data_IF_389036918784
#
_entry.id   IF_389036918784
#
_cell.length_a   1.000
_cell.length_b   1.000
_cell.length_c   1.000
_cell.angle_alpha   90.00
_cell.angle_beta   90.00
_cell.angle_gamma   90.00
#
_symmetry.space_group_name_H-M   'P 1'
#
loop_
_entity.id
_entity.type
_entity.pdbx_description
1 polymer ?
#
# COMPACT_ATOMS: atom_id res chain seq x y z
N UNK A 1 -11.08 -1.57 16.54
CA UNK A 1 -11.21 -2.77 14.94
C UNK A 1 -9.71 -3.10 14.86
N UNK A 2 -9.64 -4.12 14.82
CA UNK A 2 -8.28 -4.65 14.05
C UNK A 2 -8.05 -4.47 12.86
N UNK A 3 -8.16 -3.83 11.74
CA UNK A 3 -8.35 -3.27 10.62
C UNK A 3 -6.85 -4.29 9.84
N UNK A 4 -5.87 -4.43 10.09
CA UNK A 4 -4.95 -4.92 9.51
C UNK A 4 -5.19 -7.02 9.49
N UNK A 5 -6.08 -7.25 10.57
CA UNK A 5 -6.09 -8.62 10.37
C UNK A 5 -7.08 -8.65 9.43
N UNK A 6 -8.34 -7.85 9.66
CA UNK A 6 -9.62 -7.85 8.61
C UNK A 6 -9.32 -8.11 7.19
N UNK A 7 -8.42 -7.45 7.06
CA UNK A 7 -7.62 -6.70 5.35
C UNK A 7 -6.50 -8.27 4.78
N UNK A 8 -6.09 -8.78 6.25
CA UNK A 8 -5.47 -9.81 5.81
C UNK A 8 -6.48 -11.28 5.62
N UNK A 9 -7.70 -11.41 6.49
CA UNK A 9 -8.77 -12.06 6.11
C UNK A 9 -9.56 -12.00 4.76
N UNK A 10 -9.68 -10.59 4.68
CA UNK A 10 -10.08 -10.51 3.19
C UNK A 10 -9.40 -11.08 1.97
N UNK A 11 -7.99 -10.46 1.93
CA UNK A 11 -6.80 -11.05 0.99
C UNK A 11 -6.98 -12.50 1.06
N UNK A 12 -7.07 -13.29 2.21
CA UNK A 12 -6.65 -14.71 1.67
C UNK A 12 -7.97 -15.33 1.08
N UNK A 13 -9.42 -14.52 1.59
CA UNK A 13 -10.21 -15.18 1.02
C UNK A 13 -10.68 -14.72 -0.44
N UNK A 14 -10.33 -13.46 -0.73
CA UNK A 14 -10.14 -13.10 -2.20
C UNK A 14 -8.59 -14.47 -2.99
N UNK A 15 -7.88 -14.40 -2.43
CA UNK A 15 -6.84 -15.76 -3.02
C UNK A 15 -7.51 -16.59 -3.04
N UNK A 16 -8.14 -17.26 -2.09
CA UNK A 16 -8.90 -18.67 -2.21
C UNK A 16 -9.61 -18.46 -3.36
N UNK A 17 -10.44 -17.52 -3.82
CA UNK A 17 -11.06 -17.44 -5.05
C UNK A 17 -10.79 -17.35 -6.28
N UNK A 18 -9.32 -16.27 -6.38
CA UNK A 18 -9.04 -16.06 -7.95
C UNK A 18 -8.05 -17.23 -8.09
N UNK A 19 -7.52 -17.70 -6.95
CA UNK A 19 -5.98 -19.00 -7.39
C UNK A 19 -4.73 -18.25 -7.86
N UNK A 20 -3.74 -18.98 -7.84
CA UNK A 20 -2.56 -18.87 -8.17
C UNK A 20 -2.14 -18.09 -8.73
N UNK A 21 -2.74 -18.07 -10.57
CA UNK A 21 -2.50 -17.38 -12.03
C UNK A 21 -2.43 -15.96 -12.41
N UNK A 22 -3.77 -15.65 -11.55
CA UNK A 22 -4.13 -14.36 -11.63
C UNK A 22 -2.96 -13.07 -11.27
N UNK A 23 -3.54 -11.71 -12.48
CA UNK A 23 -2.68 -11.06 -12.08
C UNK A 23 -2.36 -9.51 -11.15
N UNK A 24 -1.68 -9.34 -10.36
CA UNK A 24 -1.48 -8.40 -9.28
C UNK A 24 -0.85 -6.99 -9.96
N UNK A 25 -1.35 -5.86 -9.56
CA UNK A 25 -0.64 -4.64 -9.83
C UNK A 25 0.55 -4.63 -9.45
N UNK A 26 1.34 -5.78 -9.04
CA UNK A 26 2.55 -5.73 -8.75
C UNK A 26 3.31 -6.19 -9.85
N UNK A 27 3.76 -5.23 -10.57
CA UNK A 27 4.67 -5.47 -12.46
C UNK A 27 5.26 -6.63 -11.80
N UNK A 28 4.43 -7.79 -13.36
CA UNK A 28 5.47 -8.93 -13.41
C UNK A 28 4.97 -10.17 -12.30
N UNK A 29 4.20 -9.78 -11.52
CA UNK A 29 4.12 -10.61 -9.92
C UNK A 29 2.57 -11.19 -10.59
N UNK A 30 1.96 -12.56 -10.05
CA UNK A 30 0.97 -13.18 -10.31
C UNK A 30 0.72 -13.23 -8.37
N UNK A 31 -0.97 -13.60 -7.86
CA UNK A 31 -0.99 -14.00 -7.14
C UNK A 31 -0.12 -15.14 -6.25
N UNK A 32 0.27 -15.49 -6.69
CA UNK A 32 1.25 -16.75 -6.61
C UNK A 32 2.19 -16.05 -5.88
N UNK A 33 2.91 -14.93 -6.25
CA UNK A 33 4.55 -14.03 -6.32
C UNK A 33 3.93 -13.20 -4.94
N UNK A 34 3.03 -12.64 -5.14
CA UNK A 34 2.42 -11.81 -3.98
C UNK A 34 1.92 -12.48 -2.51
N UNK A 35 1.40 -13.50 -2.91
CA UNK A 35 1.30 -14.94 -1.48
C UNK A 35 2.97 -15.20 -0.92
N UNK A 36 3.65 -15.26 -1.91
CA UNK A 36 4.87 -15.54 -1.95
C UNK A 36 5.53 -14.47 -0.78
N UNK A 37 5.60 -13.30 -1.38
CA UNK A 37 5.91 -12.33 -0.78
C UNK A 37 5.52 -11.64 1.10
N UNK A 38 4.39 -12.18 0.89
CA UNK A 38 4.06 -12.05 2.56
C UNK A 38 4.23 -12.89 3.32
N UNK A 39 4.31 -14.30 2.84
CA UNK A 39 5.21 -14.84 3.64
C UNK A 39 6.01 -14.97 3.72
N UNK A 40 6.98 -14.42 2.93
CA UNK A 40 8.78 -14.19 2.84
C UNK A 40 8.81 -12.81 4.26
N UNK A 41 8.35 -11.67 4.05
CA UNK A 41 7.99 -10.64 4.90
C UNK A 41 7.93 -10.72 6.48
N UNK A 42 6.60 -12.22 6.72
CA UNK A 42 6.90 -12.36 7.86
C UNK A 42 7.60 -13.62 8.56
N UNK A 43 8.43 -13.78 8.10
CA UNK A 43 8.93 -15.33 7.90
C UNK A 43 10.50 -15.29 8.05
N UNK A 44 10.98 -14.35 7.06
CA UNK A 44 12.17 -14.76 6.92
C UNK A 44 13.16 -13.06 6.79
N UNK A 45 13.45 -12.22 8.21
CA UNK A 45 13.77 -11.22 8.31
C UNK A 45 15.17 -10.98 7.91
N UNK A 46 16.03 -11.93 7.56
CA UNK A 46 16.99 -11.52 6.72
C UNK A 46 16.72 -11.39 5.07
N UNK A 47 15.84 -12.15 4.94
CA UNK A 47 14.96 -11.73 2.87
C UNK A 47 14.35 -10.61 3.14
N UNK A 48 13.84 -10.19 4.15
CA UNK A 48 12.97 -8.95 4.23
C UNK A 48 13.47 -8.12 4.40
N UNK A 49 15.01 -7.32 4.80
CA UNK A 49 15.72 -6.51 4.71
C UNK A 49 16.26 -6.22 3.11
N UNK A 50 16.23 -6.69 1.83
CA UNK A 50 16.33 -6.48 1.00
C UNK A 50 14.49 -6.39 0.06
N UNK A 51 13.68 -6.45 0.50
CA UNK A 51 12.53 -6.17 -0.47
C UNK A 51 12.37 -4.43 -0.73
N UNK A 52 13.25 -3.56 -0.13
CA UNK A 52 13.47 -2.07 -0.97
C UNK A 52 14.65 -1.97 -1.66
N UNK A 53 15.17 -2.86 -2.04
CA UNK A 53 16.29 -3.39 -3.13
C UNK A 53 17.42 -3.57 -2.32
N UNK A 54 18.47 -3.03 -2.65
CA UNK A 54 20.13 -3.05 -2.60
C UNK A 54 20.74 -4.46 -2.81
N UNK A 55 22.16 -4.77 -1.88
CA UNK A 55 23.06 -5.62 -1.67
C UNK A 55 22.09 -7.25 -1.65
N UNK A 56 21.30 -7.19 -0.57
CA UNK A 56 20.17 -7.99 -0.29
C UNK A 56 19.32 -8.64 -1.49
N UNK A 57 18.62 -8.05 -2.33
CA UNK A 57 17.80 -8.03 -3.27
C UNK A 57 17.60 -9.11 -3.86
N UNK A 58 18.69 -9.95 -4.67
CA UNK A 58 19.15 -11.35 -4.80
C UNK A 58 18.77 -12.40 -3.78
N UNK A 59 18.67 -11.83 -2.86
CA UNK A 59 18.85 -13.53 -1.86
C UNK A 59 17.47 -12.85 -1.53
N UNK A 60 16.24 -11.69 -1.22
CA UNK A 60 15.22 -11.52 -1.45
C UNK A 60 14.09 -12.67 -2.26
N UNK A 61 14.91 -12.00 -3.46
CA UNK A 61 14.26 -12.56 -4.93
C UNK A 61 14.43 -14.49 -5.09
N UNK A 62 15.63 -14.67 -4.66
CA UNK A 62 15.49 -16.52 -4.21
C UNK A 62 14.43 -16.88 -3.11
N UNK A 63 14.51 -15.82 -2.22
CA UNK A 63 13.93 -16.46 -0.77
C UNK A 63 12.00 -16.68 -1.52
N UNK A 64 11.75 -15.76 -2.13
CA UNK A 64 10.61 -15.30 -2.85
C UNK A 64 10.23 -16.42 -3.48
N UNK A 65 10.91 -16.77 -4.48
CA UNK A 65 10.85 -17.89 -5.29
C UNK A 65 10.39 -18.94 -5.05
N UNK A 66 11.66 -19.11 -4.11
CA UNK A 66 11.07 -20.89 -3.28
C UNK A 66 9.79 -21.03 -2.54
N UNK A 67 9.55 -19.77 -1.84
CA UNK A 67 7.67 -19.31 -1.75
C UNK A 67 6.81 -20.24 -2.39
N UNK A 68 7.63 -19.56 -3.51
CA UNK A 68 6.29 -19.90 -4.40
C UNK A 68 6.33 -21.13 -5.42
N UNK A 69 7.01 -21.66 -4.92
CA UNK A 69 7.00 -23.83 -5.35
C UNK A 69 6.34 -23.95 -4.19
N UNK A 70 5.84 -23.61 -3.65
CA UNK A 70 4.85 -24.31 -2.42
C UNK A 70 3.46 -24.13 -2.91
N UNK A 71 2.71 -25.12 -2.45
CA UNK A 71 0.95 -25.20 -3.02
C UNK A 71 0.35 -24.11 -2.54
N UNK A 72 -0.21 -23.40 -3.32
CA UNK A 72 -0.92 -22.21 -3.49
C UNK A 72 -1.64 -22.20 -1.98
N UNK A 73 -2.61 -22.86 -1.72
CA UNK A 73 -3.28 -23.33 -0.81
C UNK A 73 -2.56 -23.03 0.35
N UNK A 74 -0.89 -23.85 0.76
CA UNK A 74 -0.17 -23.57 1.80
C UNK A 74 0.25 -22.24 1.97
N UNK A 75 0.39 -21.50 0.86
CA UNK A 75 0.73 -20.29 1.45
C UNK A 75 -0.29 -19.09 1.58
N UNK A 76 -1.54 -19.28 1.64
CA UNK A 76 -2.77 -18.62 1.57
C UNK A 76 -2.89 -18.81 3.21
N UNK A 77 -2.77 -20.35 3.67
CA UNK A 77 -2.82 -20.69 4.88
C UNK A 77 -2.10 -20.13 6.14
N UNK A 78 -0.78 -19.88 5.50
CA UNK A 78 0.65 -19.29 5.73
C UNK A 78 -0.03 -18.00 6.26
N UNK A 79 -0.22 -17.16 5.09
CA UNK A 79 -1.04 -15.44 5.54
C UNK A 79 -2.10 -15.46 6.54
N UNK A 80 -2.87 -16.91 5.84
CA UNK A 80 -4.11 -16.29 7.37
C UNK A 80 -3.69 -17.17 8.66
N UNK A 81 -2.91 -17.79 9.09
CA UNK A 81 -2.41 -17.83 10.02
C UNK A 81 -1.38 -16.91 11.14
N UNK A 82 -0.49 -16.05 10.13
CA UNK A 82 0.62 -15.02 10.25
C UNK A 82 1.86 -15.60 10.70
N UNK A 83 2.65 -14.66 11.22
CA UNK A 83 4.36 -15.31 11.50
C UNK A 83 3.51 -16.40 12.95
N UNK A 84 5.18 -17.29 12.83
CA UNK A 84 5.53 -18.01 13.89
C UNK A 84 5.33 -17.42 15.97
N UNK A 85 5.05 -17.72 16.67
CA UNK A 85 4.93 -17.55 17.94
C UNK A 85 6.03 -16.91 18.44
N UNK A 86 6.96 -17.36 18.08
CA UNK A 86 8.55 -16.73 18.26
C UNK A 86 9.12 -16.07 17.07
N UNK A 87 8.78 -15.52 16.04
CA UNK A 87 9.10 -14.33 15.08
C UNK A 87 9.48 -12.85 16.08
N UNK A 88 10.21 -12.53 15.64
CA UNK A 88 10.56 -10.84 15.66
C UNK A 88 9.26 -10.33 15.79
N UNK A 89 8.70 -10.22 14.29
CA UNK A 89 7.25 -10.12 14.02
C UNK A 89 6.52 -10.60 14.62
N UNK A 90 6.03 -11.49 15.81
CA UNK A 90 5.22 -11.86 16.37
C UNK A 90 5.25 -10.72 17.65
N UNK A 91 5.87 -9.79 17.98
CA UNK A 91 6.05 -8.90 18.93
C UNK A 91 4.25 -7.75 18.80
N UNK A 92 3.65 -7.93 19.82
CA UNK A 92 2.09 -7.21 19.43
C UNK A 92 2.79 -5.58 19.82
N UNK A 93 1.60 -4.98 18.98
CA UNK A 93 1.74 -3.57 18.89
C UNK A 93 2.85 -2.97 17.71
N UNK A 94 4.27 -3.08 17.47
CA UNK A 94 4.90 -3.26 16.68
C UNK A 94 4.03 -2.99 14.86
N UNK A 95 3.18 -4.25 14.90
CA UNK A 95 2.31 -4.93 13.92
C UNK A 95 1.38 -4.89 13.63
N UNK A 96 0.24 -4.27 13.94
CA UNK A 96 -1.06 -3.54 13.11
C UNK A 96 -1.01 -2.63 12.62
N UNK A 97 -0.36 -1.59 12.49
CA UNK A 97 -0.25 -0.19 12.50
C UNK A 97 0.48 -0.48 10.71
N UNK A 98 1.93 -1.16 10.53
CA UNK A 98 2.56 -1.00 9.00
C UNK A 98 1.79 -2.12 8.29
N UNK A 99 1.01 -3.07 8.89
CA UNK A 99 0.38 -4.37 8.35
C UNK A 99 -0.67 -4.10 7.40
N UNK A 100 -1.12 -3.06 8.64
CA UNK A 100 -2.80 -2.46 7.55
C UNK A 100 -2.14 -2.09 6.43
N UNK A 101 -1.46 -1.18 6.01
CA UNK A 101 -1.21 -0.70 5.04
C UNK A 101 -1.04 -1.89 4.14
N UNK A 102 0.40 -2.83 4.26
CA UNK A 102 0.42 -3.50 3.31
C UNK A 102 -0.69 -4.72 3.13
N UNK A 103 -1.67 -4.99 4.07
CA UNK A 103 -2.41 -5.74 3.57
C UNK A 103 -3.83 -4.97 2.71
N UNK A 104 -3.85 -3.95 3.07
CA UNK A 104 -4.32 -3.36 2.38
C UNK A 104 -4.34 -2.46 1.16
N UNK A 105 -3.09 -2.71 0.71
CA UNK A 105 -2.07 -2.49 -0.63
C UNK A 105 -2.45 -3.83 -1.23
N UNK A 106 -2.05 -4.88 -0.90
CA UNK A 106 -1.72 -6.02 -1.56
C UNK A 106 -3.09 -6.62 -1.88
N UNK A 107 -4.05 -6.47 -1.24
CA UNK A 107 -5.58 -6.92 -1.61
C UNK A 107 -6.09 -6.16 -2.11
N UNK A 108 -6.17 -4.70 -2.26
CA UNK A 108 -5.88 -3.81 -3.42
C UNK A 108 -5.36 -4.31 -4.82
N UNK A 109 -4.38 -4.51 -4.55
CA UNK A 109 -3.40 -4.81 -5.86
C UNK A 109 -4.25 -6.66 -6.75
N UNK A 110 -4.63 -7.57 -6.05
CA UNK A 110 -5.17 -8.57 -6.73
C UNK A 110 -6.73 -7.83 -7.02
N UNK A 111 -7.49 -7.30 -6.31
CA UNK A 111 -8.87 -6.98 -6.31
C UNK A 111 -8.64 -6.09 -7.67
N UNK A 112 -8.14 -5.11 -7.76
CA UNK A 112 -8.06 -3.95 -8.70
C UNK A 112 -7.10 -4.43 -10.29
N UNK A 113 -6.30 -5.98 -9.73
CA UNK A 113 -6.41 -6.25 -11.51
C UNK A 113 -7.34 -7.07 -11.64
N UNK A 114 -8.14 -6.97 -11.59
CA UNK A 114 -9.30 -8.05 -11.97
C UNK A 114 -10.12 -7.01 -12.76
N UNK A 115 -10.81 -7.66 -13.86
CA UNK A 115 -11.91 -6.79 -14.61
C UNK A 115 -12.59 -5.95 -14.40
N UNK A 116 -13.16 -5.12 -14.38
CA UNK A 116 -14.33 -4.72 -13.95
C UNK A 116 -14.35 -4.08 -12.32
N UNK A 117 -13.11 -4.11 -12.09
CA UNK A 117 -12.65 -3.52 -10.51
C UNK A 117 -13.22 -1.96 -10.16
N UNK A 118 -14.25 -1.63 -9.03
CA UNK A 118 -14.68 -0.58 -8.71
C UNK A 118 -14.11 -0.51 -7.50
N UNK A 119 -13.92 0.96 -6.58
CA UNK A 119 -13.47 1.18 -5.38
C UNK A 119 -14.55 0.71 -4.40
N UNK A 120 -13.71 0.34 -3.55
CA UNK A 120 -15.09 -0.18 -2.32
C UNK A 120 -15.06 1.07 -1.65
N UNK A 121 -16.21 1.15 -0.81
CA UNK A 121 -16.68 1.57 -0.09
C UNK A 121 -15.83 1.66 1.62
N UNK A 122 -15.07 1.97 2.31
CA UNK A 122 -14.44 1.77 3.60
C UNK A 122 -14.82 2.78 4.71
N UNK A 123 -15.05 1.94 5.97
CA UNK A 123 -15.30 2.46 7.34
C UNK A 123 -14.57 3.84 7.29
N UNK A 124 -14.98 4.80 7.91
CA UNK A 124 -14.10 5.80 7.82
C UNK A 124 -12.94 5.88 9.40
N UNK A 125 -13.53 4.68 10.02
CA UNK A 125 -12.02 4.38 10.65
C UNK A 125 -11.18 3.72 10.34
N UNK A 126 -11.52 2.84 9.03
CA UNK A 126 -9.64 2.56 8.03
C UNK A 126 -8.90 3.57 7.24
N UNK A 127 -10.32 4.39 6.70
CA UNK A 127 -9.85 5.94 5.77
C UNK A 127 -8.86 6.44 6.98
N UNK A 128 -9.24 6.88 8.10
CA UNK A 128 -8.66 7.69 9.11
C UNK A 128 -7.59 6.78 9.52
N UNK A 129 -7.57 5.76 10.09
CA UNK A 129 -6.47 4.67 10.10
C UNK A 129 -5.47 5.27 9.02
N UNK A 130 -5.52 5.13 7.51
CA UNK A 130 -4.62 4.61 6.49
C UNK A 130 -4.07 6.25 6.46
N UNK A 131 -5.03 7.36 6.55
CA UNK A 131 -4.61 8.85 6.75
C UNK A 131 -3.38 9.02 7.05
N UNK A 132 -3.49 8.91 8.40
CA UNK A 132 -2.87 8.62 9.86
C UNK A 132 -1.17 8.27 9.32
N UNK A 133 -1.13 6.97 8.31
CA UNK A 133 0.40 6.70 7.71
C UNK A 133 0.85 7.20 6.34
N UNK A 134 -0.52 8.05 5.80
CA UNK A 134 0.03 9.05 4.69
C UNK A 134 1.76 9.75 5.09
N UNK A 135 2.23 10.09 6.41
CA UNK A 135 3.05 10.81 6.40
C UNK A 135 4.31 9.99 5.66
N UNK A 136 4.32 8.63 6.12
CA UNK A 136 5.37 7.76 4.98
C UNK A 136 5.68 8.05 3.42
N UNK A 137 4.56 9.07 3.03
CA UNK A 137 5.05 9.00 1.64
C UNK A 137 5.96 9.75 1.33
N UNK A 138 6.49 10.57 2.60
CA UNK A 138 7.53 11.43 2.90
C UNK A 138 9.03 10.75 2.02
N UNK A 139 8.89 9.26 2.63
CA UNK A 139 9.47 8.41 1.79
C UNK A 139 9.67 8.14 0.64
N UNK A 140 8.82 7.97 0.09
CA UNK A 140 8.68 7.17 -1.40
C UNK A 140 8.36 8.41 -2.45
N UNK A 141 7.87 9.80 -2.34
CA UNK A 141 7.92 10.76 -2.80
C UNK A 141 9.22 11.48 -2.29
N UNK A 142 10.37 11.01 -2.11
CA UNK A 142 11.42 12.12 -1.94
C UNK A 142 12.47 12.09 -3.17
N UNK A 143 11.86 11.90 -3.68
CA UNK A 143 12.31 11.60 -5.69
C UNK A 143 11.70 12.29 -6.49
N UNK A 144 10.60 12.63 -6.37
CA UNK A 144 9.53 13.32 -7.22
C UNK A 144 10.45 15.32 -7.49
N UNK A 145 9.94 15.43 -9.21
CA UNK A 145 10.40 16.36 -9.76
C UNK A 145 9.58 17.86 -8.92
N UNK A 146 8.65 17.63 -8.26
CA UNK A 146 8.01 18.56 -8.01
C UNK A 146 7.67 18.64 -6.32
N UNK A 147 7.26 19.74 -5.84
CA UNK A 147 6.45 19.47 -4.46
C UNK A 147 5.19 18.80 -4.45
N UNK A 148 4.39 18.00 -3.54
CA UNK A 148 3.73 17.48 -3.45
C UNK A 148 2.70 17.61 -1.87
N UNK A 149 1.39 17.83 -2.49
CA UNK A 149 0.37 17.82 -0.97
C UNK A 149 -0.55 16.76 -1.32
N UNK A 150 -0.48 15.62 -0.36
CA UNK A 150 -2.01 14.88 0.01
C UNK A 150 -3.36 15.57 0.40
N UNK A 151 -3.79 15.84 0.15
CA UNK A 151 -5.50 16.22 0.66
C UNK A 151 -6.28 15.08 0.39
N UNK A 152 -6.89 14.82 1.79
CA UNK A 152 -8.28 14.32 1.99
C UNK A 152 -9.44 14.59 1.49
N UNK A 153 -10.55 14.04 1.02
CA UNK A 153 -11.69 14.48 0.34
C UNK A 153 -12.95 14.22 0.84
N UNK A 154 -12.90 13.09 1.73
CA UNK A 154 -13.93 12.36 2.47
C UNK A 154 -14.67 12.82 3.62
N UNK A 155 -14.24 13.94 4.40
CA UNK A 155 -14.11 14.66 5.43
C UNK A 155 -15.25 15.58 4.24
N UNK A 156 -16.22 16.21 5.26
CA UNK A 156 -16.58 17.24 4.60
C UNK A 156 -16.21 18.40 4.91
N UNK A 157 -15.54 19.58 3.96
CA UNK A 157 -14.64 20.80 4.90
C UNK A 157 -15.67 21.78 5.83
N UNK A 158 -14.88 21.79 6.85
CA UNK A 158 -15.82 22.34 7.59
C UNK A 158 -16.06 23.99 7.24
N UNK A 159 -17.48 24.39 7.30
CA UNK A 159 -17.34 25.81 6.63
C UNK A 159 -17.37 26.67 7.71
N UNK A 160 -16.38 27.48 7.07
CA UNK A 160 -16.23 28.84 7.62
C UNK A 160 -15.16 28.60 8.88
N UNK A 161 -14.01 28.19 9.21
CA UNK A 161 -13.20 28.55 10.47
C UNK A 161 -12.10 27.63 10.59
N UNK A 162 -11.21 28.61 11.11
CA UNK A 162 -9.99 27.78 11.93
C UNK A 162 -10.45 27.33 13.03
N UNK A 163 -10.70 26.45 12.99
CA UNK A 163 -11.02 25.67 14.39
C UNK A 163 -10.44 24.20 14.28
N UNK A 164 -9.76 23.74 15.35
CA UNK A 164 -8.77 22.57 15.65
C UNK A 164 -9.91 21.86 16.56
N UNK A 165 -10.43 21.10 16.05
CA UNK A 165 -11.42 19.75 16.04
C UNK A 165 -11.18 18.48 15.23
N UNK A 166 -10.92 19.04 13.46
CA UNK A 166 -10.90 18.13 13.00
C UNK A 166 -9.69 17.89 12.30
N UNK A 167 -9.28 16.45 12.19
CA UNK A 167 -8.25 15.71 11.79
C UNK A 167 -7.05 16.92 10.65
N UNK A 168 -5.80 16.46 10.58
CA UNK A 168 -5.26 17.61 9.08
C UNK A 168 -5.66 17.00 7.80
N UNK A 169 -6.54 17.62 7.35
CA UNK A 169 -7.15 17.40 6.18
C UNK A 169 -5.94 17.46 4.80
N UNK A 170 -4.35 17.38 4.87
CA UNK A 170 -3.82 17.92 3.79
C UNK A 170 -2.48 17.53 4.87
N UNK A 171 -1.80 16.80 3.98
CA UNK A 171 -0.46 16.23 4.20
C UNK A 171 0.76 16.70 3.27
N UNK A 172 1.80 17.89 3.33
CA UNK A 172 2.98 17.88 2.58
C UNK A 172 3.88 16.95 2.67
N UNK A 173 3.73 16.02 1.57
CA UNK A 173 4.96 14.73 1.65
C UNK A 173 5.81 15.17 1.17
N UNK A 174 6.10 16.43 0.04
CA UNK A 174 7.40 16.99 -0.37
C UNK A 174 7.32 18.66 -0.24
N UNK A 175 7.84 19.28 0.17
CA UNK A 175 7.81 20.53 0.43
C UNK A 175 9.26 20.57 -0.55
N UNK A 176 8.66 21.73 -1.58
CA UNK A 176 9.17 22.08 -3.06
C UNK A 176 8.46 22.57 -3.70
N UNK A 177 9.18 23.80 -4.81
CA UNK A 177 8.18 24.42 -5.59
C UNK A 177 8.92 24.27 -6.77
N UNK A 178 7.71 24.15 -7.91
CA UNK A 178 6.56 23.77 -8.00
C UNK A 178 6.06 22.89 -6.92
N UNK A 179 4.24 23.24 -6.90
CA UNK A 179 3.97 22.39 -5.94
C UNK A 179 2.62 21.33 -6.91
N UNK A 180 2.19 20.22 -6.64
CA UNK A 180 1.37 19.44 -6.98
C UNK A 180 0.70 18.83 -6.08
N UNK A 181 -0.72 19.14 -5.89
CA UNK A 181 -1.92 18.69 -5.14
C UNK A 181 -2.59 17.66 -5.34
N UNK A 182 -2.61 16.55 -4.82
CA UNK A 182 -3.12 14.75 -4.77
C UNK A 182 -3.86 15.27 -3.78
N UNK A 183 -5.80 15.51 -4.38
CA UNK A 183 -6.59 15.01 -3.68
C UNK A 183 -7.55 13.19 -3.91
N UNK A 184 -7.93 13.05 -2.81
CA UNK A 184 -8.69 12.07 -2.67
C UNK A 184 -8.85 11.45 -1.64
N UNK A 185 -9.64 10.26 -1.19
CA UNK A 185 -9.62 9.53 -0.32
C UNK A 185 -8.77 8.42 0.08
N UNK A 186 -8.79 8.84 1.83
CA UNK A 186 -7.56 8.17 2.21
C UNK A 186 -6.47 6.77 1.48
N UNK A 187 -7.40 5.86 1.11
CA UNK A 187 -7.53 4.79 0.74
C UNK A 187 -6.66 5.24 -0.88
N UNK A 188 -7.53 5.83 -1.10
CA UNK A 188 -6.88 6.07 -2.81
C UNK A 188 -5.20 6.76 -2.99
N UNK A 189 -5.34 7.73 -2.14
CA UNK A 189 -4.19 8.65 -1.50
C UNK A 189 -2.95 7.42 -1.24
N UNK A 190 -3.08 6.48 -0.17
CA UNK A 190 -2.63 5.24 -0.01
C UNK A 190 -1.96 4.71 -1.24
N UNK A 191 -2.94 4.38 -2.40
CA UNK A 191 -2.29 3.90 -3.27
C UNK A 191 -1.60 4.09 -4.47
N UNK A 192 -1.94 5.46 -4.59
CA UNK A 192 -1.20 6.29 -5.63
C UNK A 192 0.48 6.87 -5.26
N UNK A 193 0.09 7.00 -3.51
CA UNK A 193 1.88 7.34 -3.17
C UNK A 193 2.36 6.21 -2.66
N UNK A 194 2.10 4.39 -3.02
CA UNK A 194 2.58 3.76 -3.12
C UNK A 194 2.91 2.73 -4.38
N UNK A 195 2.56 3.78 -5.24
CA UNK A 195 3.33 3.67 -6.36
C UNK A 195 1.88 3.01 -7.42
N UNK A 196 0.51 2.81 -7.27
CA UNK A 196 -0.41 2.28 -7.96
C UNK A 196 -1.18 3.43 -8.60
N UNK A 197 -0.42 4.84 -9.04
CA UNK A 197 -1.20 5.54 -9.53
C UNK A 197 -2.02 5.57 -10.86
N UNK A 198 -2.25 4.37 -11.97
CA UNK A 198 -2.47 4.22 -12.93
C UNK A 198 -4.31 3.61 -12.08
N UNK A 199 -3.88 3.24 -10.95
CA UNK A 199 -5.46 2.24 -10.96
C UNK A 199 -5.74 2.99 -9.35
N UNK A 200 -5.45 4.24 -8.93
CA UNK A 200 -5.67 4.96 -7.71
C UNK A 200 -6.59 6.14 -8.82
N UNK A 201 -8.13 6.43 -7.66
CA UNK A 201 -8.96 7.58 -8.06
C UNK A 201 -8.35 8.74 -7.12
N UNK A 202 -7.80 9.41 -7.77
CA UNK A 202 -6.92 10.91 -7.24
C UNK A 202 -7.16 11.72 -8.27
N UNK A 203 -7.60 13.12 -7.98
CA UNK A 203 -7.14 14.03 -9.13
C UNK A 203 -6.16 15.06 -8.23
N UNK A 204 -5.23 15.31 -9.71
CA UNK A 204 -4.22 16.38 -9.67
C UNK A 204 -4.25 17.40 -9.84
N UNK A 205 -3.68 18.39 -9.24
CA UNK A 205 -3.94 19.99 -9.09
C UNK A 205 -2.57 20.62 -9.27
N UNK A 206 -2.33 21.48 -10.27
CA UNK A 206 -0.84 22.05 -10.85
C UNK A 206 -1.04 22.40 -12.19
N UNK A 207 0.28 23.22 -12.41
CA UNK A 207 0.49 23.51 -13.88
C UNK A 207 0.44 21.74 -14.56
N UNK A 208 0.05 21.90 -16.29
CA UNK A 208 0.38 20.39 -16.94
C UNK A 208 1.71 19.96 -17.12
N UNK A 209 2.89 20.97 -16.83
CA UNK A 209 4.00 20.76 -17.22
C UNK A 209 4.40 19.93 -15.88
N UNK A 210 4.18 20.41 -14.27
CA UNK A 210 4.33 19.85 -13.00
C UNK A 210 3.31 18.48 -12.47
N UNK A 211 2.19 18.31 -13.24
CA UNK A 211 1.41 17.10 -13.40
C UNK A 211 1.97 16.29 -14.36
N UNK A 212 2.39 16.30 -15.63
CA UNK A 212 3.39 15.54 -16.40
C UNK A 212 4.53 14.94 -14.93
N UNK A 213 5.42 15.92 -15.11
CA UNK A 213 6.51 15.42 -14.83
C UNK A 213 6.18 14.24 -13.56
N UNK A 214 5.27 14.41 -12.40
CA UNK A 214 4.76 14.21 -11.32
C UNK A 214 4.56 12.58 -11.53
N UNK A 215 3.22 12.57 -13.07
CA UNK A 215 3.37 11.50 -13.61
C UNK A 215 4.06 10.18 -14.22
N UNK A 216 4.96 10.60 -14.60
CA UNK A 216 6.09 10.59 -15.78
C UNK A 216 6.98 9.33 -14.54
N UNK A 217 6.99 8.18 -14.93
CA UNK A 217 7.42 6.59 -13.56
C UNK A 217 8.55 6.77 -13.15
N UNK A 218 9.81 7.46 -14.59
CA UNK A 218 11.03 7.42 -13.86
C UNK A 218 11.50 7.77 -12.63
N UNK A 219 11.15 8.47 -11.66
CA UNK A 219 11.18 8.86 -10.19
C UNK A 219 10.71 8.05 -9.37
N UNK A 220 9.65 6.99 -9.15
CA UNK A 220 9.23 6.15 -8.80
C UNK A 220 10.03 4.52 -8.73
N UNK A 221 11.02 4.34 -8.39
CA UNK A 221 12.22 3.64 -8.03
C UNK A 221 11.99 3.19 -6.55
#
# INVERSE_FOLDING_TARGET
>A
MRYARDERLALCALLDEVGPAEPTLCEGWRTVDLAAHLVLRERRPDAAAGLLGGPLAGHTARVQAHFARLPFAQLVDLIRTGPPRFSPLAIPGADERVNAVEFFVHHEDVRRAQPGWEPRALPAGLQDALWSRLPMARLTLRRAPVGVELVRDDLAQPAGGSGSSGGSVRITARARTPVVTVTGAPAELTMWAMGRAGAARVRLDGSTTDVSALADAGWRH
#
